data_IF_927087816260
#
_entry.id   IF_927087816260
#
_cell.length_a   1.000
_cell.length_b   1.000
_cell.length_c   1.000
_cell.angle_alpha   90.00
_cell.angle_beta   90.00
_cell.angle_gamma   90.00
#
_symmetry.space_group_name_H-M   'P 1'
#
loop_
_entity.id
_entity.type
_entity.pdbx_description
1 polymer ?
#
# COMPACT_ATOMS: atom_id res chain seq x y z
N UNK A 1 53.71 -47.17 33.59
CA UNK A 1 53.74 -46.73 34.71
C UNK A 1 52.99 -45.31 34.08
N UNK A 2 52.22 -45.14 34.95
CA UNK A 2 51.28 -43.82 35.74
C UNK A 2 51.30 -42.14 34.85
N UNK A 3 50.71 -41.92 33.53
CA UNK A 3 49.16 -41.73 34.34
C UNK A 3 49.04 -40.35 34.59
N UNK A 4 47.81 -39.74 33.91
CA UNK A 4 47.93 -37.94 33.86
C UNK A 4 48.42 -36.70 33.26
N UNK A 5 47.57 -35.86 32.56
CA UNK A 5 46.56 -35.18 32.69
C UNK A 5 45.74 -34.87 31.25
N UNK A 6 44.72 -34.33 31.79
CA UNK A 6 43.57 -34.48 30.57
C UNK A 6 43.37 -32.96 30.35
N UNK A 7 42.59 -32.27 29.31
CA UNK A 7 42.23 -31.05 28.83
C UNK A 7 43.03 -29.99 28.14
N UNK A 8 43.26 -30.13 26.86
CA UNK A 8 42.47 -28.78 26.77
C UNK A 8 42.37 -28.90 24.93
N UNK A 9 40.80 -29.02 24.47
CA UNK A 9 40.63 -28.98 23.13
C UNK A 9 39.15 -28.64 23.45
N UNK A 10 39.03 -26.89 23.62
CA UNK A 10 37.97 -26.08 23.12
C UNK A 10 38.46 -25.02 23.34
N UNK A 11 37.49 -24.37 22.05
CA UNK A 11 37.24 -23.05 21.83
C UNK A 11 37.96 -22.23 20.57
N UNK A 12 37.69 -22.94 19.48
CA UNK A 12 38.53 -22.39 17.69
C UNK A 12 36.99 -22.22 17.10
N UNK A 13 36.20 -22.54 17.87
CA UNK A 13 34.64 -22.09 16.88
C UNK A 13 33.69 -21.41 17.54
N UNK A 14 34.00 -19.72 17.89
CA UNK A 14 32.60 -18.90 18.68
C UNK A 14 33.06 -18.12 17.31
N UNK A 15 31.91 -17.75 17.18
CA UNK A 15 31.00 -16.71 16.43
C UNK A 15 32.17 -15.42 15.43
N UNK A 16 32.16 -16.11 14.25
CA UNK A 16 31.28 -14.86 13.30
C UNK A 16 30.05 -14.48 13.12
N UNK A 17 29.40 -14.66 14.31
CA UNK A 17 28.67 -13.27 14.61
C UNK A 17 29.03 -11.86 13.76
N UNK A 18 28.61 -11.49 12.61
CA UNK A 18 29.19 -10.59 12.13
C UNK A 18 27.68 -9.57 12.88
N UNK A 19 28.63 -9.46 14.23
CA UNK A 19 27.80 -8.25 15.16
C UNK A 19 27.61 -6.85 13.79
N UNK A 20 27.01 -6.83 13.01
CA UNK A 20 26.24 -5.98 12.25
C UNK A 20 26.00 -4.46 13.21
N UNK A 21 26.97 -3.73 13.52
CA UNK A 21 27.09 -2.38 13.82
C UNK A 21 25.57 -1.83 13.22
N UNK A 22 24.38 -2.42 14.06
CA UNK A 22 23.08 -1.46 13.99
C UNK A 22 23.32 -0.12 14.45
N UNK A 23 23.90 0.94 13.11
CA UNK A 23 23.73 1.94 13.44
C UNK A 23 21.71 2.49 13.63
N UNK A 24 21.58 2.98 15.00
CA UNK A 24 20.40 2.73 15.50
C UNK A 24 19.16 3.80 14.60
N UNK A 25 18.48 2.74 13.48
CA UNK A 25 17.64 2.95 12.75
C UNK A 25 16.27 3.42 13.66
N UNK A 26 15.69 4.12 12.81
CA UNK A 26 14.47 4.81 13.38
C UNK A 26 13.19 3.53 13.95
N UNK A 27 13.82 2.52 12.84
CA UNK A 27 13.10 1.52 12.97
C UNK A 27 12.91 0.63 14.36
N UNK A 28 13.76 0.55 15.23
CA UNK A 28 14.63 -0.08 16.14
C UNK A 28 14.38 0.74 17.53
N UNK A 29 14.42 2.18 17.14
CA UNK A 29 14.10 3.20 18.18
C UNK A 29 12.51 3.14 18.59
N UNK A 30 11.33 2.89 17.44
CA UNK A 30 10.12 2.77 17.85
C UNK A 30 9.73 1.27 18.31
N UNK A 31 10.82 0.18 18.25
CA UNK A 31 10.57 -1.20 18.60
C UNK A 31 10.36 -1.72 17.46
N UNK A 32 9.91 -1.57 16.63
CA UNK A 32 9.62 -1.89 15.33
C UNK A 32 10.51 -3.03 14.21
N UNK A 33 9.89 -4.05 14.38
CA UNK A 33 10.77 -5.46 12.54
C UNK A 33 10.73 -4.58 11.96
N UNK A 34 11.55 -4.59 11.26
CA UNK A 34 12.18 -4.17 10.05
C UNK A 34 11.25 -4.90 8.33
N UNK A 35 10.83 -6.11 9.03
CA UNK A 35 9.71 -6.97 8.15
C UNK A 35 8.35 -6.47 8.37
N UNK A 36 7.84 -6.14 9.35
CA UNK A 36 6.96 -5.70 9.95
C UNK A 36 6.48 -4.19 9.31
N UNK A 37 7.33 -3.47 9.67
CA UNK A 37 6.82 -1.65 8.93
C UNK A 37 7.05 -2.01 7.66
N UNK A 38 7.85 -2.33 7.05
CA UNK A 38 7.94 -2.67 5.72
C UNK A 38 6.20 -2.73 5.28
N UNK A 39 5.75 -4.13 5.84
CA UNK A 39 4.69 -4.82 5.53
C UNK A 39 3.51 -3.78 5.57
N UNK A 40 3.30 -2.96 6.59
CA UNK A 40 2.49 -1.70 7.24
C UNK A 40 2.43 -0.35 6.32
N UNK A 41 3.77 0.07 5.75
CA UNK A 41 4.04 0.83 4.57
C UNK A 41 3.16 0.54 3.06
N UNK A 42 3.75 -0.68 3.05
CA UNK A 42 3.01 -1.12 1.63
C UNK A 42 1.55 -1.14 1.91
N UNK A 43 0.99 -1.86 3.03
CA UNK A 43 -0.18 -1.85 3.08
C UNK A 43 -0.78 -0.77 3.60
N UNK A 44 -0.11 0.23 3.57
CA UNK A 44 -1.21 1.78 3.90
C UNK A 44 -0.58 2.52 2.84
N UNK A 45 0.01 2.37 1.75
CA UNK A 45 0.58 3.21 0.97
C UNK A 45 -0.50 3.02 -0.44
N UNK A 46 -0.03 1.32 -0.95
CA UNK A 46 -0.39 1.05 -2.27
C UNK A 46 -1.44 0.27 -2.16
N UNK A 47 -1.98 -0.49 -0.90
CA UNK A 47 -3.21 -1.42 -0.26
C UNK A 47 -3.28 -2.78 0.16
N UNK A 48 -4.39 -2.80 1.07
CA UNK A 48 -3.71 -4.19 1.14
C UNK A 48 -4.69 -5.53 0.99
N UNK A 49 -3.39 -6.50 0.64
CA UNK A 49 -3.75 -7.49 -0.36
C UNK A 49 -4.29 -8.97 0.53
N UNK A 50 -4.94 -8.56 2.02
CA UNK A 50 -4.92 -9.63 2.54
C UNK A 50 -5.96 -10.63 1.95
N UNK A 51 -6.81 -10.16 1.14
CA UNK A 51 -8.31 -10.63 1.15
C UNK A 51 -7.99 -11.81 -0.42
N UNK A 52 -6.89 -12.05 -1.00
CA UNK A 52 -6.65 -13.03 -2.02
C UNK A 52 -7.09 -12.68 -3.26
N UNK A 53 -7.57 -13.54 -4.36
CA UNK A 53 -8.19 -12.96 -5.63
C UNK A 53 -9.21 -11.78 -5.60
N UNK A 54 -9.31 -10.63 -5.82
CA UNK A 54 -10.33 -10.01 -6.21
C UNK A 54 -11.66 -10.85 -6.82
N UNK A 55 -12.46 -11.96 -6.53
CA UNK A 55 -13.32 -12.68 -7.35
C UNK A 55 -14.64 -11.63 -6.82
N UNK A 56 -14.46 -11.14 -5.75
CA UNK A 56 -15.94 -10.99 -5.24
C UNK A 56 -16.10 -9.75 -4.44
N UNK A 57 -15.02 -8.32 -4.30
CA UNK A 57 -15.23 -7.31 -4.04
C UNK A 57 -16.16 -6.08 -4.53
N UNK A 58 -16.96 -5.96 -3.61
CA UNK A 58 -18.02 -4.84 -3.08
C UNK A 58 -17.17 -3.76 -3.36
N UNK A 59 -17.72 -2.60 -4.24
CA UNK A 59 -16.78 -1.26 -3.66
C UNK A 59 -17.23 -0.62 -2.53
N UNK A 60 -16.15 -0.86 -1.48
CA UNK A 60 -17.03 -0.52 -0.12
C UNK A 60 -16.70 1.01 -0.67
N UNK A 61 -18.18 1.80 -0.25
CA UNK A 61 -18.20 2.70 -0.24
C UNK A 61 -17.70 3.70 1.05
N UNK A 62 -17.64 5.10 1.36
CA UNK A 62 -17.11 5.81 2.68
C UNK A 62 -18.00 5.73 3.37
N UNK A 63 -17.67 4.64 4.46
CA UNK A 63 -18.25 4.55 5.55
C UNK A 63 -17.68 4.86 6.70
N UNK A 64 -18.61 5.85 7.27
CA UNK A 64 -18.18 6.00 8.89
C UNK A 64 -17.99 4.79 9.78
N UNK A 65 -17.79 3.68 9.26
CA UNK A 65 -17.47 3.01 10.17
C UNK A 65 -16.04 2.03 10.13
N UNK A 66 -15.81 2.43 11.95
CA UNK A 66 -14.74 2.16 11.90
C UNK A 66 -13.80 0.90 11.53
N UNK A 67 -14.28 -0.22 11.76
CA UNK A 67 -13.73 -1.71 11.05
C UNK A 67 -13.19 -1.22 9.76
N UNK A 68 -14.19 -0.83 8.88
CA UNK A 68 -13.83 -0.74 7.84
C UNK A 68 -12.33 0.30 7.40
N UNK A 69 -12.48 1.48 8.00
CA UNK A 69 -11.52 2.15 7.88
C UNK A 69 -9.93 1.59 8.50
N UNK A 70 -10.41 0.31 9.65
CA UNK A 70 -9.43 -0.35 9.77
C UNK A 70 -8.51 -1.25 9.27
N UNK A 71 -9.17 -1.99 7.90
CA UNK A 71 -8.43 -2.66 6.51
C UNK A 71 -7.94 -2.00 5.48
N UNK A 72 -8.17 -0.14 5.89
CA UNK A 72 -7.21 0.18 4.36
C UNK A 72 -6.29 1.64 5.35
N UNK A 73 -6.34 1.42 6.67
CA UNK A 73 -5.31 2.23 7.47
C UNK A 73 -5.05 1.80 8.54
N UNK A 74 -3.46 0.92 8.68
CA UNK A 74 -3.42 -0.02 9.71
C UNK A 74 -2.11 1.17 10.29
N UNK A 75 -1.90 0.86 11.86
CA UNK A 75 -1.22 1.94 12.17
C UNK A 75 -0.20 0.76 13.23
N UNK A 76 1.18 0.85 12.99
CA UNK A 76 1.95 -0.55 14.23
C UNK A 76 2.03 -0.05 15.35
N UNK A 77 1.81 -1.50 16.09
CA UNK A 77 1.85 -1.02 17.64
C UNK A 77 3.71 -0.74 18.21
N UNK A 78 3.40 0.51 18.38
CA UNK A 78 4.53 1.16 19.02
C UNK A 78 4.40 0.75 20.92
N UNK A 79 5.42 -0.06 21.55
CA UNK A 79 5.62 -0.34 22.94
C UNK A 79 5.38 1.17 23.37
N UNK A 80 4.63 1.12 24.36
CA UNK A 80 4.27 2.33 25.20
C UNK A 80 5.86 3.27 25.66
N UNK A 81 6.64 2.44 26.58
CA UNK A 81 8.23 3.25 26.41
C UNK A 81 8.83 3.46 25.66
N UNK A 82 8.29 3.09 24.52
CA UNK A 82 9.37 3.59 23.16
C UNK A 82 8.87 4.70 22.71
N UNK A 83 7.07 4.69 22.72
CA UNK A 83 6.24 5.98 22.42
C UNK A 83 6.48 6.97 23.48
N UNK A 84 6.97 7.21 24.57
CA UNK A 84 6.84 7.92 25.14
C UNK A 84 8.18 8.25 25.16
N UNK A 85 9.53 7.44 25.40
CA UNK A 85 10.49 8.18 24.89
C UNK A 85 10.41 9.36 23.57
N UNK A 86 10.24 8.70 22.94
CA UNK A 86 10.10 9.84 21.34
C UNK A 86 8.94 10.72 21.91
N UNK A 87 8.04 11.07 22.18
CA UNK A 87 7.18 11.77 22.73
C UNK A 87 7.84 13.49 23.52
N UNK A 88 8.76 12.69 24.59
CA UNK A 88 9.97 13.58 24.97
C UNK A 88 10.68 13.88 24.72
N UNK A 89 11.22 13.48 24.01
CA UNK A 89 12.50 13.88 22.54
C UNK A 89 12.35 14.60 21.27
N UNK A 90 12.76 14.30 20.63
CA UNK A 90 12.86 14.93 19.60
C UNK A 90 11.76 14.49 18.20
N UNK A 91 11.02 14.51 18.63
CA UNK A 91 9.42 14.21 17.70
C UNK A 91 9.30 14.34 16.11
N UNK A 92 10.05 15.67 16.23
CA UNK A 92 9.68 16.36 14.63
C UNK A 92 11.35 15.66 13.80
N UNK A 93 12.55 15.72 14.40
CA UNK A 93 13.44 14.81 14.50
C UNK A 93 13.06 13.67 13.96
N UNK A 94 12.71 12.46 14.54
CA UNK A 94 11.97 11.03 14.23
C UNK A 94 11.23 10.80 13.51
N UNK A 95 10.21 12.09 13.16
CA UNK A 95 8.71 12.18 11.79
C UNK A 95 9.52 12.33 11.17
N UNK A 96 11.01 13.31 10.54
CA UNK A 96 11.39 13.44 9.15
C UNK A 96 12.01 11.99 8.96
N UNK A 97 13.04 11.85 10.07
CA UNK A 97 13.39 10.19 9.81
C UNK A 97 12.87 9.16 9.42
N UNK A 98 12.06 8.89 9.92
CA UNK A 98 10.68 8.11 9.42
C UNK A 98 10.24 8.22 7.93
N UNK A 99 9.88 10.06 7.79
CA UNK A 99 9.79 10.10 6.51
C UNK A 99 10.89 9.66 5.72
N UNK A 100 12.19 9.82 5.63
CA UNK A 100 12.97 9.77 5.03
C UNK A 100 13.61 7.92 4.68
N UNK A 101 13.19 7.42 6.16
CA UNK A 101 13.23 5.66 5.83
C UNK A 101 11.79 5.24 4.80
N UNK A 102 10.96 5.71 4.93
CA UNK A 102 9.87 4.76 4.25
C UNK A 102 9.74 5.51 2.52
N UNK A 103 10.21 6.86 2.55
CA UNK A 103 11.14 7.30 0.79
C UNK A 103 11.85 6.09 0.37
N UNK A 104 13.22 5.70 1.28
CA UNK A 104 14.00 4.92 0.78
C UNK A 104 13.50 3.75 0.36
N UNK A 105 12.83 3.14 1.47
CA UNK A 105 11.96 1.80 1.39
C UNK A 105 11.74 1.69 -0.01
N UNK A 106 10.68 2.61 -0.13
CA UNK A 106 9.78 2.75 -1.43
C UNK A 106 10.52 3.31 -2.94
N UNK A 107 11.72 3.62 -2.77
CA UNK A 107 12.81 3.13 -3.64
C UNK A 107 13.84 2.24 -3.72
N UNK A 108 13.72 1.23 -3.18
CA UNK A 108 13.98 -0.32 -3.13
C UNK A 108 13.40 -1.53 -3.81
N UNK A 109 14.74 -2.42 -4.37
CA UNK A 109 14.35 -3.52 -4.17
C UNK A 109 13.55 -4.46 -4.07
N UNK A 110 13.43 -4.18 -2.91
CA UNK A 110 12.87 -4.95 -1.64
C UNK A 110 11.29 -4.36 -1.96
N UNK A 111 11.13 -3.34 -2.05
CA UNK A 111 9.70 -2.58 -2.04
C UNK A 111 9.08 -3.26 -3.17
N UNK A 112 9.35 -2.86 -4.51
CA UNK A 112 8.90 -3.42 -6.10
C UNK A 112 8.75 -4.80 -5.95
N UNK A 113 9.82 -5.69 -5.36
CA UNK A 113 9.55 -6.97 -5.42
C UNK A 113 8.25 -7.71 -4.17
N UNK A 114 8.16 -6.91 -3.55
CA UNK A 114 6.87 -7.29 -2.33
C UNK A 114 5.69 -6.83 -3.11
N UNK A 115 5.35 -5.75 -3.55
CA UNK A 115 4.62 -5.08 -4.39
C UNK A 115 4.39 -5.71 -5.48
N UNK A 116 4.67 -6.28 -6.66
CA UNK A 116 4.90 -7.19 -7.56
C UNK A 116 4.03 -8.57 -6.93
N UNK A 117 5.16 -9.39 -6.14
CA UNK A 117 4.43 -10.34 -5.48
C UNK A 117 2.97 -10.57 -4.99
N UNK A 118 2.63 -9.06 -4.16
CA UNK A 118 1.31 -8.76 -3.50
C UNK A 118 0.36 -8.88 -4.16
N UNK A 119 0.48 -7.87 -5.68
CA UNK A 119 -0.37 -7.72 -7.09
C UNK A 119 -0.81 -8.60 -7.71
N UNK A 120 0.63 -9.60 -8.00
CA UNK A 120 -0.18 -10.91 -8.95
C UNK A 120 -0.73 -11.34 -8.14
N UNK A 121 -0.49 -12.01 -6.75
CA UNK A 121 -1.50 -13.01 -5.70
C UNK A 121 -3.04 -12.28 -5.59
N UNK A 122 -3.22 -11.01 -5.79
CA UNK A 122 -4.48 -10.27 -5.60
C UNK A 122 -5.21 -10.45 -7.12
N UNK A 123 -4.78 -10.54 -7.71
CA UNK A 123 -4.83 -11.22 -9.79
C UNK A 123 -6.57 -12.01 -9.38
N UNK A 124 -7.39 -11.26 -9.93
CA UNK A 124 -8.66 -12.40 -9.97
C UNK A 124 -8.44 -13.30 -10.99
N UNK A 125 -9.35 -14.29 -10.36
CA UNK A 125 -9.16 -15.78 -11.03
C UNK A 125 -10.41 -16.12 -12.13
N UNK A 126 -11.49 -15.26 -11.49
CA UNK A 126 -12.96 -15.16 -12.14
C UNK A 126 -13.77 -13.96 -12.63
N UNK A 127 -14.54 -14.11 -13.68
CA UNK A 127 -14.64 -12.90 -13.74
C UNK A 127 -16.29 -13.02 -13.96
N UNK A 128 -17.32 -12.31 -13.89
CA UNK A 128 -18.76 -12.38 -13.47
C UNK A 128 -19.25 -12.91 -14.67
N UNK A 129 -20.33 -13.54 -15.03
CA UNK A 129 -21.38 -13.28 -16.23
C UNK A 129 -21.25 -12.21 -17.00
N UNK A 130 -21.06 -11.84 -18.36
CA UNK A 130 -21.51 -10.86 -19.05
C UNK A 130 -22.24 -10.73 -20.31
N UNK A 131 -23.11 -10.26 -20.87
CA UNK A 131 -24.12 -10.10 -21.99
C UNK A 131 -22.29 -10.06 -22.93
N UNK A 132 -22.65 -10.43 -24.25
CA UNK A 132 -22.00 -10.30 -25.40
C UNK A 132 -22.42 -8.99 -26.26
N UNK A 133 -21.16 -8.53 -27.25
CA UNK A 133 -21.34 -7.42 -27.56
C UNK A 133 -22.50 -7.30 -28.35
N UNK A 134 -23.06 -8.12 -29.31
CA UNK A 134 -24.02 -7.69 -29.64
C UNK A 134 -25.21 -8.00 -29.07
N UNK A 135 -25.51 -8.12 -28.08
CA UNK A 135 -26.19 -8.07 -26.98
C UNK A 135 -26.57 -6.79 -26.52
N UNK A 136 -25.20 -6.25 -25.98
CA UNK A 136 -25.25 -5.39 -25.65
C UNK A 136 -25.79 -3.76 -26.92
N UNK A 137 -25.15 -4.38 -27.95
CA UNK A 137 -25.14 -2.96 -29.01
C UNK A 137 -27.08 -2.58 -28.85
N UNK A 138 -27.41 -4.41 -28.88
CA UNK A 138 -28.92 -4.40 -29.49
C UNK A 138 -29.63 -3.63 -28.23
N UNK A 139 -29.35 -3.96 -27.01
CA UNK A 139 -29.98 -3.38 -26.00
C UNK A 139 -29.60 -1.77 -26.19
N UNK A 140 -28.12 -1.12 -26.52
CA UNK A 140 -28.30 0.17 -26.30
C UNK A 140 -28.97 0.92 -27.52
N UNK A 141 -28.92 0.42 -28.65
CA UNK A 141 -29.85 0.63 -29.79
C UNK A 141 -32.00 0.92 -28.83
N UNK A 142 -31.80 0.15 -28.45
CA UNK A 142 -33.28 0.00 -27.54
C UNK A 142 -33.28 1.25 -26.54
N UNK A 143 -32.40 1.30 -25.86
CA UNK A 143 -32.38 2.39 -24.77
C UNK A 143 -32.80 3.78 -25.81
N UNK A 144 -31.55 4.16 -27.25
CA UNK A 144 -31.66 5.36 -27.71
C UNK A 144 -32.78 5.41 -28.55
N UNK A 145 -33.78 4.59 -28.78
CA UNK A 145 -34.72 4.48 -29.35
C UNK A 145 -36.15 4.78 -28.26
N UNK A 146 -36.07 4.37 -27.11
CA UNK A 146 -36.81 4.82 -26.00
C UNK A 146 -36.31 6.63 -25.15
N UNK A 147 -34.90 7.33 -25.85
CA UNK A 147 -34.57 8.32 -25.53
C UNK A 147 -35.92 8.97 -26.12
N UNK A 148 -35.83 8.55 -27.68
CA UNK A 148 -36.54 9.63 -28.53
C UNK A 148 -37.77 9.51 -28.64
N UNK A 149 -38.36 8.49 -27.91
CA UNK A 149 -39.63 8.10 -27.34
C UNK A 149 -40.16 9.56 -26.15
N UNK A 150 -39.53 9.50 -25.56
CA UNK A 150 -39.65 10.20 -24.51
C UNK A 150 -38.96 11.74 -24.99
N UNK A 151 -38.01 12.41 -25.98
CA UNK A 151 -37.70 13.49 -26.01
C UNK A 151 -39.26 13.70 -27.00
N UNK A 152 -40.00 12.75 -27.70
CA UNK A 152 -41.31 13.19 -28.31
C UNK A 152 -42.43 13.32 -27.34
N UNK A 153 -42.29 12.30 -25.92
CA UNK A 153 -43.40 12.50 -25.51
C UNK A 153 -43.10 14.17 -24.68
N UNK A 154 -41.99 14.62 -23.92
CA UNK A 154 -42.02 15.67 -23.71
C UNK A 154 -42.75 16.89 -24.20
N UNK A 155 -42.50 16.64 -25.85
CA UNK A 155 -43.43 17.96 -26.57
C UNK A 155 -45.05 17.57 -26.97
N UNK A 156 -45.25 16.59 -25.75
CA UNK A 156 -46.73 16.58 -25.87
C UNK A 156 -47.28 16.97 -24.37
N UNK A 157 -47.85 17.92 -24.13
CA UNK A 157 -48.57 18.55 -23.34
C UNK A 157 -49.63 17.70 -22.14
N UNK A 158 -50.13 16.71 -23.11
CA UNK A 158 -51.37 15.73 -21.74
C UNK A 158 -50.77 14.68 -20.95
N UNK A 159 -49.29 14.46 -21.43
CA UNK A 159 -48.76 13.51 -20.52
C UNK A 159 -47.60 14.32 -19.07
N UNK A 160 -48.46 14.05 -18.05
CA UNK A 160 -47.98 14.55 -16.72
C UNK A 160 -45.97 14.68 -16.49
N UNK A 161 -45.59 15.60 -16.12
CA UNK A 161 -44.45 15.58 -15.79
C UNK A 161 -43.37 14.64 -14.85
N UNK A 162 -44.93 14.14 -14.08
CA UNK A 162 -43.81 13.06 -13.31
C UNK A 162 -43.44 11.70 -13.78
N UNK A 163 -44.48 11.75 -14.57
CA UNK A 163 -44.77 10.41 -15.58
C UNK A 163 -43.04 10.53 -16.86
N UNK A 164 -42.78 11.47 -17.12
CA UNK A 164 -41.55 11.65 -17.88
C UNK A 164 -40.72 11.92 -17.03
N UNK A 165 -40.54 12.40 -16.02
CA UNK A 165 -39.81 12.48 -14.61
C UNK A 165 -38.94 10.35 -14.51
N UNK A 166 -40.38 9.68 -14.79
CA UNK A 166 -39.46 8.47 -14.02
C UNK A 166 -39.64 7.47 -15.14
N UNK A 167 -39.72 7.85 -16.58
CA UNK A 167 -38.89 7.18 -17.54
C UNK A 167 -37.68 7.49 -18.06
N UNK A 168 -37.15 9.02 -17.69
CA UNK A 168 -35.76 9.61 -17.70
C UNK A 168 -35.20 8.89 -16.55
N UNK A 169 -35.88 8.40 -15.69
CA UNK A 169 -35.18 7.85 -14.21
C UNK A 169 -35.00 6.25 -14.95
N UNK A 170 -35.69 5.47 -15.53
CA UNK A 170 -35.51 4.19 -16.06
C UNK A 170 -34.61 3.85 -17.15
N UNK A 171 -34.78 5.01 -18.08
CA UNK A 171 -33.46 4.85 -19.23
C UNK A 171 -31.98 5.25 -18.63
N UNK A 172 -31.75 6.46 -17.72
CA UNK A 172 -30.78 6.13 -16.77
C UNK A 172 -30.68 4.96 -16.31
N UNK A 173 -31.28 4.35 -15.51
CA UNK A 173 -30.86 2.99 -14.92
C UNK A 173 -29.93 2.07 -15.88
N UNK A 174 -31.12 2.03 -16.94
CA UNK A 174 -30.86 1.17 -18.18
C UNK A 174 -29.55 1.35 -18.51
N UNK A 175 -29.24 2.72 -18.34
CA UNK A 175 -27.57 3.05 -19.14
C UNK A 175 -26.70 2.62 -18.03
N UNK A 176 -26.73 2.90 -16.77
CA UNK A 176 -25.51 2.55 -15.85
C UNK A 176 -25.46 0.85 -16.26
N UNK A 177 -27.02 0.15 -15.97
CA UNK A 177 -26.23 -1.09 -16.11
C UNK A 177 -25.53 -1.56 -17.39
N UNK A 178 -26.29 -1.34 -18.40
CA UNK A 178 -25.49 -1.04 -19.75
C UNK A 178 -23.87 -0.72 -19.91
N UNK A 179 -23.35 0.32 -19.04
CA UNK A 179 -22.33 0.86 -18.98
C UNK A 179 -21.67 -0.14 -18.26
N UNK A 180 -21.56 -0.58 -16.95
CA UNK A 180 -21.04 -1.76 -15.86
C UNK A 180 -21.16 -3.33 -16.95
N UNK A 181 -22.01 -3.82 -17.67
CA UNK A 181 -22.32 -4.80 -18.47
C UNK A 181 -21.40 -4.71 -19.67
N UNK A 182 -20.84 -3.30 -20.06
CA UNK A 182 -19.66 -3.60 -21.06
C UNK A 182 -18.36 -3.40 -21.03
N UNK A 183 -17.65 -3.90 -20.05
CA UNK A 183 -16.60 -3.96 -19.40
C UNK A 183 -16.81 -5.77 -19.39
N UNK A 184 -15.89 -5.98 -20.04
CA UNK A 184 -15.88 -8.04 -20.27
C UNK A 184 -15.13 -8.33 -19.20
N UNK A 185 -14.04 -7.97 -18.42
CA UNK A 185 -13.19 -7.86 -17.61
C UNK A 185 -13.57 -7.35 -15.81
N UNK A 186 -14.49 -7.18 -15.99
CA UNK A 186 -14.42 -5.84 -15.00
C UNK A 186 -13.98 -6.40 -13.55
N UNK A 187 -13.51 -7.47 -13.35
CA UNK A 187 -12.81 -8.35 -11.72
C UNK A 187 -11.58 -7.69 -12.61
N UNK A 188 -10.88 -7.61 -13.60
CA UNK A 188 -9.66 -7.18 -13.74
C UNK A 188 -9.34 -5.75 -14.22
N UNK A 189 -10.56 -5.19 -14.72
CA UNK A 189 -10.18 -4.14 -14.84
C UNK A 189 -10.18 -3.18 -13.03
N UNK A 190 -10.46 -3.34 -11.98
CA UNK A 190 -11.13 -3.42 -10.94
C UNK A 190 -9.77 -3.43 -10.08
N UNK A 191 -9.12 -4.54 -10.55
CA UNK A 191 -7.67 -5.13 -10.35
C UNK A 191 -6.50 -4.10 -10.36
N UNK A 192 -6.36 -3.40 -12.00
CA UNK A 192 -5.82 -2.88 -12.37
C UNK A 192 -5.74 -1.71 -11.95
N UNK A 193 -7.14 -1.26 -11.57
CA UNK A 193 -7.25 0.28 -11.20
C UNK A 193 -6.74 0.61 -9.89
N UNK A 194 -7.28 -0.72 -8.98
CA UNK A 194 -6.67 -0.78 -7.40
C UNK A 194 -5.53 -0.87 -7.30
N UNK A 195 -4.40 -1.73 -7.84
CA UNK A 195 -3.26 -2.02 -8.17
C UNK A 195 -2.50 -1.83 -9.49
N UNK A 196 -2.44 -0.31 -9.70
CA UNK A 196 -1.62 0.19 -10.81
C UNK A 196 -0.48 -0.76 -11.48
N UNK A 197 0.06 -1.09 -12.15
CA UNK A 197 1.60 -1.81 -12.55
C UNK A 197 2.57 -0.50 -11.96
N UNK A 198 2.37 0.75 -12.43
CA UNK A 198 3.37 1.72 -11.69
C UNK A 198 2.93 1.40 -10.33
N UNK A 199 3.55 1.57 -8.92
CA UNK A 199 2.90 1.81 -7.77
C UNK A 199 3.14 3.16 -7.25
N UNK A 200 3.74 3.87 -8.46
CA UNK A 200 4.01 5.76 -7.76
C UNK A 200 2.61 6.56 -8.05
N UNK A 201 1.41 5.72 -8.74
CA UNK A 201 0.36 6.43 -9.04
C UNK A 201 -0.29 6.30 -7.77
N UNK A 202 -0.47 5.01 -6.89
CA UNK A 202 -1.00 4.91 -5.81
C UNK A 202 -0.24 5.85 -4.56
N UNK A 203 0.92 5.58 -4.56
CA UNK A 203 1.51 6.36 -3.33
C UNK A 203 1.35 7.91 -3.76
N UNK A 204 1.72 8.79 -4.89
CA UNK A 204 1.05 9.89 -5.15
C UNK A 204 -0.37 10.54 -4.70
N UNK A 205 -1.55 9.85 -5.03
CA UNK A 205 -2.69 9.69 -4.36
C UNK A 205 -2.53 9.51 -3.28
N UNK A 206 -1.68 8.76 -2.14
CA UNK A 206 -1.91 8.66 -1.13
C UNK A 206 -1.11 9.90 -0.09
N UNK A 207 -0.09 10.49 -1.16
CA UNK A 207 0.61 11.30 -0.54
C UNK A 207 -0.35 13.03 -0.37
N UNK A 208 -1.29 13.07 -1.68
CA UNK A 208 -1.86 13.92 -1.76
C UNK A 208 -3.05 13.60 -0.77
N UNK A 209 -3.38 12.91 -0.42
CA UNK A 209 -4.77 12.67 0.34
C UNK A 209 -4.38 12.85 1.71
N UNK A 210 -2.87 12.70 2.49
CA UNK A 210 -2.33 13.03 3.80
C UNK A 210 -2.71 14.91 3.43
N UNK A 211 -2.12 15.15 2.63
CA UNK A 211 -2.11 16.59 2.35
C UNK A 211 -3.44 17.22 2.58
N UNK A 212 -4.78 16.85 2.14
CA UNK A 212 -5.59 17.13 2.39
C UNK A 212 -6.47 16.68 3.47
N UNK A 213 -6.13 15.89 4.10
CA UNK A 213 -6.68 15.31 5.35
C UNK A 213 -6.15 16.25 6.50
N UNK A 214 -4.63 16.67 6.37
CA UNK A 214 -3.78 17.44 7.04
C UNK A 214 -4.35 18.44 7.26
N UNK A 215 -4.68 19.34 6.04
CA UNK A 215 -5.06 20.49 6.07
C UNK A 215 -6.80 20.73 6.81
N UNK A 216 -7.10 19.75 6.96
CA UNK A 216 -8.64 19.74 7.48
C UNK A 216 -8.74 19.39 9.34
N UNK A 217 -7.60 19.18 9.75
CA UNK A 217 -7.33 19.02 11.30
C UNK A 217 -7.38 20.17 11.94
N UNK A 218 -8.07 20.64 13.30
CA UNK A 218 -8.44 21.32 13.85
C UNK A 218 -7.51 20.90 15.00
N UNK A 219 -6.05 21.43 15.34
CA UNK A 219 -5.12 21.15 16.32
C UNK A 219 -5.53 22.17 17.20
N UNK A 220 -6.75 22.79 17.70
CA UNK A 220 -6.90 23.33 18.82
C UNK A 220 -8.26 22.45 19.32
N UNK A 221 -8.79 21.57 19.04
CA UNK A 221 -9.71 20.71 18.98
C UNK A 221 -9.68 20.53 20.81
N UNK A 222 -10.62 20.43 21.61
CA UNK A 222 -10.50 20.26 22.74
C UNK A 222 -10.94 18.50 23.15
N UNK A 223 -10.13 17.92 24.11
CA UNK A 223 -9.99 16.81 24.73
C UNK A 223 -10.68 16.93 25.99
N UNK A 224 -10.99 15.59 26.06
CA UNK A 224 -11.88 15.30 27.84
C UNK A 224 -10.87 15.02 28.65
N UNK A 225 -10.83 15.20 30.14
CA UNK A 225 -9.96 14.11 30.72
C UNK A 225 -9.83 12.39 30.93
N UNK A 226 -8.68 12.20 31.15
CA UNK A 226 -8.81 10.50 30.65
C UNK A 226 -10.04 10.23 31.46
N UNK A 227 -10.84 9.28 30.84
CA UNK A 227 -11.60 8.02 32.16
C UNK A 227 -10.81 7.12 32.82
N UNK A 228 -11.77 6.45 33.30
CA UNK A 228 -11.25 4.96 34.29
C UNK A 228 -10.39 4.34 33.71
N UNK A 229 -10.42 4.22 32.54
CA UNK A 229 -9.62 3.15 31.70
C UNK A 229 -8.65 4.21 30.77
N UNK A 230 -7.96 5.35 31.18
CA UNK A 230 -7.05 6.37 30.43
C UNK A 230 -7.66 6.72 28.93
N UNK A 231 -8.91 6.39 28.59
CA UNK A 231 -9.58 6.71 27.26
C UNK A 231 -9.73 8.60 27.28
N UNK A 232 -9.05 9.17 26.07
CA UNK A 232 -9.26 10.40 25.59
C UNK A 232 -10.32 10.74 24.93
N UNK A 233 -11.15 11.75 24.91
CA UNK A 233 -12.10 11.80 23.94
C UNK A 233 -11.91 13.07 23.14
N UNK A 234 -12.80 13.39 21.82
CA UNK A 234 -13.11 15.14 21.77
C UNK A 234 -14.08 15.54 22.65
N UNK A 235 -14.25 16.74 23.13
CA UNK A 235 -15.54 17.59 23.51
C UNK A 235 -16.20 17.61 22.52
N UNK A 236 -16.17 17.83 21.47
CA UNK A 236 -16.86 18.23 20.23
C UNK A 236 -17.43 16.95 19.66
N UNK A 237 -18.37 16.60 19.86
CA UNK A 237 -19.42 14.97 18.95
C UNK A 237 -18.73 15.33 17.92
N UNK A 238 -18.50 16.39 16.63
CA UNK A 238 -18.19 16.09 15.29
C UNK A 238 -17.08 15.86 15.13
N UNK A 239 -16.16 16.01 15.74
CA UNK A 239 -14.74 15.42 15.33
C UNK A 239 -14.47 13.88 16.33
N UNK A 240 -15.55 13.51 16.94
CA UNK A 240 -15.32 12.22 16.95
C UNK A 240 -15.61 11.66 16.02
N UNK A 241 -16.79 11.87 15.31
CA UNK A 241 -17.15 11.41 13.97
C UNK A 241 -16.00 11.62 12.93
N UNK A 242 -15.00 11.93 12.70
CA UNK A 242 -14.01 12.35 11.98
C UNK A 242 -13.01 10.77 11.65
N UNK A 243 -12.82 10.78 10.61
CA UNK A 243 -11.99 9.75 10.09
C UNK A 243 -10.43 9.27 11.26
N UNK A 244 -10.34 7.91 11.03
CA UNK A 244 -9.25 7.50 11.82
C UNK A 244 -8.11 8.05 11.05
N UNK A 245 -7.49 8.69 9.96
CA UNK A 245 -6.60 9.53 9.77
C UNK A 245 -6.75 10.55 10.33
N UNK A 246 -7.38 11.22 9.93
CA UNK A 246 -7.96 12.77 10.85
C UNK A 246 -7.62 12.44 12.16
N UNK A 247 -8.18 11.73 12.98
CA UNK A 247 -7.39 11.42 14.20
C UNK A 247 -6.05 10.85 14.85
N UNK A 248 -5.66 10.69 13.84
CA UNK A 248 -4.24 10.37 13.70
C UNK A 248 -3.13 11.40 13.81
N UNK A 249 -3.57 11.91 12.32
CA UNK A 249 -2.89 13.44 12.03
C UNK A 249 -3.13 14.38 13.49
N UNK A 250 -4.39 14.32 14.02
CA UNK A 250 -4.37 15.22 15.52
C UNK A 250 -3.58 15.06 16.49
N UNK A 251 -3.49 13.59 16.65
CA UNK A 251 -2.75 13.00 18.35
C UNK A 251 -1.30 12.89 17.73
N UNK A 252 -0.92 13.23 16.40
CA UNK A 252 0.91 13.36 16.15
C UNK A 252 1.15 14.69 16.92
N UNK A 253 -0.04 15.51 16.36
CA UNK A 253 0.41 16.98 17.20
C UNK A 253 1.05 17.77 16.31
N UNK A 254 0.57 19.27 16.28
CA UNK A 254 0.88 20.50 15.17
C UNK A 254 2.64 20.12 14.11
N UNK A 255 3.29 20.56 15.48
CA UNK A 255 4.53 20.05 14.90
C UNK A 255 5.13 19.15 14.00
N UNK A 256 4.40 18.07 14.38
CA UNK A 256 4.81 16.93 13.77
C UNK A 256 4.38 16.84 12.04
N UNK A 257 2.99 17.25 12.41
CA UNK A 257 2.13 17.17 10.88
C UNK A 257 2.88 18.13 10.11
N UNK A 258 3.15 19.30 10.71
CA UNK A 258 4.14 20.14 9.53
C UNK A 258 5.43 20.16 9.19
N UNK A 259 5.76 19.24 9.72
CA UNK A 259 7.03 18.64 9.46
C UNK A 259 6.76 17.77 7.97
N UNK A 260 6.09 16.60 8.95
CA UNK A 260 5.68 15.53 7.57
C UNK A 260 4.88 16.26 6.65
N UNK A 261 3.96 17.57 6.58
CA UNK A 261 3.59 18.12 5.65
C UNK A 261 4.77 19.07 4.21
N UNK A 262 5.59 19.54 5.70
CA UNK A 262 6.83 20.15 4.64
C UNK A 262 7.64 19.22 3.44
N UNK A 263 7.74 18.02 4.29
CA UNK A 263 8.44 16.50 3.77
C UNK A 263 7.59 16.04 2.26
N UNK A 264 6.02 15.58 2.73
CA UNK A 264 5.23 15.54 1.88
C UNK A 264 5.02 16.49 0.11
N UNK A 265 5.44 17.63 0.62
CA UNK A 265 4.74 18.60 -0.71
C UNK A 265 6.29 18.66 -1.06
N UNK A 266 7.79 18.41 -0.67
CA UNK A 266 8.56 18.40 -1.25
C UNK A 266 8.91 16.92 -2.24
N UNK A 267 8.71 16.32 -1.58
CA UNK A 267 8.53 14.77 -2.05
C UNK A 267 7.68 14.53 -3.55
N UNK A 268 6.72 15.53 -3.37
CA UNK A 268 5.25 15.29 -4.54
C UNK A 268 6.23 16.48 -6.08
N UNK A 269 7.24 17.19 -5.20
CA UNK A 269 7.93 18.03 -6.56
C UNK A 269 8.61 16.80 -7.34
N UNK A 270 9.13 16.09 -7.06
CA UNK A 270 9.85 15.12 -7.56
C UNK A 270 9.54 13.77 -8.11
N UNK A 271 10.78 12.65 -8.51
CA UNK A 271 10.14 11.71 -8.79
C UNK A 271 9.47 10.90 -7.40
N UNK A 272 8.36 10.09 -7.38
CA UNK A 272 7.58 9.93 -6.44
C UNK A 272 8.41 8.71 -5.96
N UNK A 273 8.86 7.37 -6.88
CA UNK A 273 9.58 6.01 -6.95
C UNK A 273 10.66 6.37 -8.17
N UNK A 274 11.55 6.09 -7.91
CA UNK A 274 13.37 6.30 -8.41
C UNK A 274 13.46 5.33 -9.78
N UNK A 275 13.17 4.96 -10.83
CA UNK A 275 13.56 4.33 -11.55
C UNK A 275 14.16 3.23 -11.45
N UNK A 276 15.73 3.52 -10.54
CA UNK A 276 16.91 3.66 -10.60
C UNK A 276 16.43 2.65 -8.38
N UNK A 277 17.34 1.41 -8.45
CA UNK A 277 16.65 1.01 -7.31
C UNK A 277 17.42 0.55 -6.70
N UNK A 278 17.80 1.17 -5.14
CA UNK A 278 18.98 0.68 -4.01
C UNK A 278 18.07 -0.45 -3.50
N UNK A 279 19.75 -1.12 -2.46
CA UNK A 279 19.12 -2.60 -1.67
C UNK A 279 18.51 -1.57 -0.37
N UNK A 280 18.26 -2.32 0.25
CA UNK A 280 17.46 -1.43 1.62
C UNK A 280 19.50 -2.11 3.16
N UNK A 281 19.44 -3.03 2.16
CA UNK A 281 20.78 -3.35 3.31
C UNK A 281 22.11 -2.25 3.42
N UNK A 282 22.31 -1.80 1.49
CA UNK A 282 23.52 -1.06 1.42
C UNK A 282 23.17 -0.02 1.12
N UNK A 283 22.12 0.97 2.01
CA UNK A 283 22.41 2.12 2.50
C UNK A 283 22.55 1.95 4.20
N UNK A 284 23.62 1.16 4.55
CA UNK A 284 23.73 1.07 5.95
C UNK A 284 25.55 1.97 6.01
N UNK A 285 26.31 2.28 4.69
CA UNK A 285 27.37 2.26 4.13
C UNK A 285 27.68 3.88 3.98
N UNK A 286 26.58 4.68 3.43
CA UNK A 286 26.97 5.60 2.62
C UNK A 286 26.43 6.92 3.70
N UNK A 287 27.02 6.96 4.76
CA UNK A 287 27.36 7.98 5.70
C UNK A 287 29.08 8.14 6.77
N UNK A 288 29.54 8.17 5.74
CA UNK A 288 30.42 8.50 6.24
C UNK A 288 31.90 9.02 5.07
N UNK A 289 32.10 10.54 5.24
CA UNK A 289 33.61 10.99 4.37
C UNK A 289 33.17 11.43 2.93
N UNK A 290 33.31 13.18 2.80
CA UNK A 290 33.23 13.25 1.58
C UNK A 290 34.08 13.13 0.65
N UNK A 291 34.54 13.64 -0.96
CA UNK A 291 35.20 14.01 -1.56
C UNK A 291 36.55 12.91 -1.77
N UNK A 292 36.27 12.60 -3.09
CA UNK A 292 37.33 13.09 -4.30
C UNK A 292 36.71 11.90 -5.37
N UNK A 293 36.47 13.27 -6.29
CA UNK A 293 36.41 12.47 -8.14
C UNK A 293 37.77 12.10 -8.23
N UNK A 294 37.55 11.34 -9.51
CA UNK A 294 38.73 11.25 -10.52
C UNK A 294 38.27 10.11 -11.21
N UNK A 295 37.99 10.25 -12.44
CA UNK A 295 37.61 9.32 -14.00
C UNK A 295 38.49 8.73 -14.51
N UNK A 296 38.01 7.30 -14.78
CA UNK A 296 39.23 6.76 -16.06
C UNK A 296 38.74 6.06 -17.01
N UNK A 297 37.83 6.33 -18.22
CA UNK A 297 37.77 5.45 -18.87
C UNK A 297 38.77 4.36 -19.15
N UNK A 298 38.34 3.08 -20.03
CA UNK A 298 38.79 2.77 -21.12
C UNK A 298 37.70 1.51 -21.85
N UNK A 299 36.89 1.57 -22.46
CA UNK A 299 36.65 0.77 -23.72
C UNK A 299 37.36 -0.88 -24.01
N UNK A 300 36.49 -1.22 -24.50
CA UNK A 300 36.50 -2.17 -25.79
C UNK A 300 35.57 -3.34 -25.16
N UNK A 301 34.70 -3.77 -26.14
CA UNK A 301 34.14 -4.38 -26.92
C UNK A 301 34.87 -6.06 -27.59
N UNK A 302 33.68 -6.53 -27.89
CA UNK A 302 33.30 -7.72 -28.71
C UNK A 302 32.09 -8.89 -28.40
N UNK A 303 30.85 -8.42 -28.85
CA UNK A 303 30.00 -10.05 -29.34
C UNK A 303 31.14 -10.67 -31.02
N UNK A 304 30.18 -11.76 -30.92
CA UNK A 304 29.01 -11.85 -30.79
C UNK A 304 28.67 -13.76 -31.01
N UNK A 305 27.42 -14.39 -30.98
CA UNK A 305 26.80 -15.39 -31.39
C UNK A 305 27.43 -16.75 -30.86
N UNK A 306 26.13 -17.46 -29.97
CA UNK A 306 25.60 -18.56 -30.77
C UNK A 306 24.36 -19.20 -29.85
N UNK A 307 23.37 -19.38 -30.12
CA UNK A 307 22.38 -20.48 -29.16
C UNK A 307 22.79 -22.04 -30.60
N UNK A 308 22.47 -22.84 -29.60
CA UNK A 308 21.20 -23.72 -29.76
C UNK A 308 21.05 -25.06 -28.79
N UNK A 309 19.78 -24.82 -28.34
CA UNK A 309 18.64 -26.01 -28.49
C UNK A 309 19.02 -27.12 -26.95
N UNK A 310 17.57 -27.11 -26.42
CA UNK A 310 17.33 -28.14 -25.66
C UNK A 310 17.49 -29.10 -25.09
N UNK A 311 17.70 -29.55 -23.92
CA UNK A 311 16.81 -31.14 -23.71
C UNK A 311 16.56 -31.37 -22.04
N UNK A 312 15.76 -31.32 -21.38
CA UNK A 312 14.86 -32.31 -21.10
C UNK A 312 14.50 -32.13 -19.12
N UNK A 313 13.09 -32.44 -18.95
CA UNK A 313 12.90 -32.98 -17.94
C UNK A 313 12.86 -33.75 -17.33
N UNK A 314 13.27 -34.55 -16.09
CA UNK A 314 11.73 -34.88 -14.93
C UNK A 314 11.71 -34.39 -13.75
N UNK A 315 10.58 -34.10 -13.08
CA UNK A 315 10.20 -33.75 -11.88
C UNK A 315 10.40 -35.22 -11.10
N UNK A 316 11.25 -35.06 -9.99
CA UNK A 316 10.64 -35.60 -8.06
C UNK A 316 9.81 -35.43 -7.89
N UNK A 317 8.37 -36.36 -7.61
CA UNK A 317 7.37 -36.41 -6.67
C UNK A 317 7.78 -37.78 -7.04
N UNK A 318 8.65 -38.70 -5.65
CA UNK A 318 8.77 -39.96 -5.27
C UNK A 318 9.74 -39.94 -3.75
N UNK A 319 8.85 -39.34 -2.62
CA UNK A 319 10.41 -39.82 -1.29
C UNK A 319 9.04 -39.49 -0.25
N UNK A 320 7.74 -40.29 -0.06
CA UNK A 320 6.81 -40.01 0.94
C UNK A 320 6.52 -41.93 1.16
N UNK A 321 7.52 -42.57 1.76
CA UNK A 321 6.95 -43.74 2.29
C UNK A 321 8.33 -44.46 3.19
N UNK A 322 8.94 -43.66 3.84
CA UNK A 322 10.03 -44.47 5.12
C UNK A 322 9.79 -44.06 6.10
N UNK A 323 9.02 -43.48 7.23
CA UNK A 323 9.66 -44.08 8.71
C UNK A 323 7.91 -44.51 9.17
N UNK A 324 7.66 -45.57 9.32
CA UNK A 324 6.71 -46.07 10.41
C UNK A 324 7.37 -47.27 10.41
N UNK A 325 7.26 -48.03 11.85
CA UNK A 325 8.12 -49.39 12.35
C UNK A 325 9.73 -49.14 12.62
N UNK A 326 9.94 -49.35 13.42
CA UNK A 326 10.36 -49.82 14.93
C UNK A 326 10.04 -48.44 15.72
#
# INVERSE_FOLDING_TARGET
>A
MKQKTFFLFLVASFGLLASFKIADDILSRLGLQQEYAQKMILNNLVGNFSNGPMDNVQEDGATNDVYQQTKFFQLPYIPRPKLTTLLNGDKTGAAKELCGYIKRYLNSNEFITRYNTARESAKPTSEPYRMDAATIESMQNGVKEQEKSIADMKKNKTISASIIAQMEKSVADQKRYLAEQSDPTPNKTKWEKMYPADPAITVKARLQEYLNVAATVDFAAKLTVPDKYGKVKFVNPDYEKKSLKWKAIFRSGKEVTDTVTSFVKEWLKGEIISIEKTSMSDAQTSNTTGKSVTNSNKNENTTPNASPEKQGKPRLKDKLKSIIKN
#
